data_IF_041161147730
#
_entry.id   IF_041161147730
#
_cell.length_a   1.000
_cell.length_b   1.000
_cell.length_c   1.000
_cell.angle_alpha   90.00
_cell.angle_beta   90.00
_cell.angle_gamma   90.00
#
_symmetry.space_group_name_H-M   'P 1'
#
loop_
_entity.id
_entity.type
_entity.pdbx_description
1 polymer ?
#
# COMPACT_ATOMS: atom_id res chain seq x y z
N UNK A 1 26.79 4.74 -1.95
CA UNK A 1 26.06 4.76 -1.10
C UNK A 1 24.86 3.85 -1.80
N UNK A 2 23.85 2.80 -1.68
CA UNK A 2 22.97 2.26 -1.84
C UNK A 2 22.01 2.94 -1.26
N UNK A 3 20.70 2.77 -2.31
CA UNK A 3 19.38 3.09 -1.70
C UNK A 3 18.76 2.92 -0.39
N UNK A 4 19.21 1.40 -0.04
CA UNK A 4 18.95 1.00 1.23
C UNK A 4 19.58 2.04 2.13
N UNK A 5 20.49 1.74 1.74
CA UNK A 5 21.72 2.57 3.40
C UNK A 5 21.44 4.04 2.94
N UNK A 6 20.46 4.38 2.06
CA UNK A 6 19.93 6.06 2.02
C UNK A 6 18.64 5.79 2.89
N UNK A 7 17.40 5.17 2.49
CA UNK A 7 16.24 4.97 3.00
C UNK A 7 16.46 4.50 4.67
N UNK A 8 17.39 4.16 4.90
CA UNK A 8 18.05 3.90 6.79
C UNK A 8 18.40 5.43 7.22
N UNK A 9 19.03 6.09 6.59
CA UNK A 9 19.89 6.99 7.22
C UNK A 9 18.62 8.57 7.20
N UNK A 10 17.88 8.32 6.18
CA UNK A 10 16.38 9.12 6.24
C UNK A 10 15.46 8.62 6.74
N UNK A 11 15.23 7.23 7.48
CA UNK A 11 13.74 7.18 8.13
C UNK A 11 13.61 7.27 9.36
N UNK A 12 14.77 7.75 10.23
CA UNK A 12 14.69 8.61 11.45
C UNK A 12 14.07 10.26 11.49
N UNK A 13 14.54 10.78 10.27
CA UNK A 13 14.03 12.13 10.12
C UNK A 13 12.34 12.12 9.57
N UNK A 14 11.79 11.07 9.30
CA UNK A 14 10.63 11.06 9.23
C UNK A 14 9.51 10.80 10.04
N UNK A 15 10.30 9.71 10.99
CA UNK A 15 9.28 9.83 12.36
C UNK A 15 9.45 11.22 13.54
N UNK A 16 8.10 10.91 13.72
CA UNK A 16 7.43 12.14 15.02
C UNK A 16 7.66 11.43 16.42
N UNK A 17 7.96 11.76 17.40
CA UNK A 17 7.59 11.71 18.57
C UNK A 17 7.95 10.25 19.55
N UNK A 18 6.83 9.35 19.80
CA UNK A 18 6.92 8.14 20.53
C UNK A 18 7.56 7.48 19.03
N UNK A 19 7.07 7.15 17.85
CA UNK A 19 8.31 6.29 17.22
C UNK A 19 9.42 6.67 16.80
N UNK A 20 10.01 7.71 16.67
CA UNK A 20 11.71 8.30 17.27
C UNK A 20 12.29 7.83 17.82
N UNK A 21 11.40 8.05 19.18
CA UNK A 21 12.47 7.82 20.49
C UNK A 21 12.06 5.80 20.43
N UNK A 22 11.26 5.28 20.33
CA UNK A 22 11.12 3.43 19.66
C UNK A 22 12.58 3.25 19.23
N UNK A 23 12.70 4.11 17.78
CA UNK A 23 13.62 3.74 16.81
C UNK A 23 14.87 3.81 17.67
N UNK A 24 14.96 4.98 18.40
CA UNK A 24 16.55 5.20 18.89
C UNK A 24 16.93 4.65 20.43
N UNK A 25 15.73 3.85 21.08
CA UNK A 25 15.72 3.09 22.82
C UNK A 25 16.13 1.29 21.62
N UNK A 26 16.53 0.80 20.29
CA UNK A 26 16.72 -0.17 20.08
C UNK A 26 18.20 -0.14 20.11
N UNK A 27 18.55 -1.48 20.22
CA UNK A 27 20.23 -1.52 20.50
C UNK A 27 20.97 -1.24 19.54
N UNK A 28 21.96 -0.41 19.25
CA UNK A 28 23.14 0.01 18.24
C UNK A 28 23.46 -1.16 17.69
N UNK A 29 22.78 -1.52 16.39
CA UNK A 29 23.92 -2.80 15.46
C UNK A 29 22.58 -3.45 15.39
N UNK A 30 21.60 -3.69 15.83
CA UNK A 30 20.85 -5.07 16.02
C UNK A 30 19.55 -4.94 14.67
N UNK A 31 19.88 -3.50 14.01
CA UNK A 31 18.87 -3.58 12.25
C UNK A 31 19.68 -3.15 11.43
N UNK A 32 20.51 -3.78 10.91
CA UNK A 32 21.54 -3.77 9.72
C UNK A 32 21.03 -3.32 8.53
N UNK A 33 19.50 -4.07 8.10
CA UNK A 33 19.01 -3.77 7.18
C UNK A 33 17.78 -3.27 7.26
N UNK A 34 17.56 -2.45 5.91
CA UNK A 34 15.96 -2.02 5.92
C UNK A 34 15.02 -2.41 5.92
N UNK A 35 15.46 -3.97 5.51
CA UNK A 35 14.19 -4.81 5.26
C UNK A 35 13.96 -4.99 7.27
N UNK A 36 14.68 -5.30 7.67
CA UNK A 36 14.82 -5.69 8.98
C UNK A 36 14.26 -4.09 10.05
N UNK A 37 14.46 -3.02 9.63
CA UNK A 37 13.92 -1.78 10.32
C UNK A 37 12.76 -1.94 9.77
N UNK A 38 11.93 -2.17 8.92
CA UNK A 38 10.61 -1.93 8.33
C UNK A 38 9.94 -3.11 9.21
N UNK A 39 10.18 -4.34 9.02
CA UNK A 39 9.87 -5.48 9.69
C UNK A 39 9.39 -5.20 10.95
N UNK A 40 10.42 -4.51 12.08
CA UNK A 40 10.50 -4.41 13.22
C UNK A 40 9.23 -3.03 13.41
N UNK A 41 9.37 -2.14 12.50
CA UNK A 41 8.56 -0.75 12.85
C UNK A 41 6.95 -1.40 12.71
N UNK A 42 6.91 -2.07 11.93
CA UNK A 42 5.45 -2.55 11.47
C UNK A 42 4.90 -3.54 12.72
N UNK A 43 5.73 -4.40 12.92
CA UNK A 43 5.62 -5.15 14.23
C UNK A 43 5.02 -4.32 15.57
N UNK A 44 6.09 -2.81 15.47
CA UNK A 44 5.74 -2.00 16.64
C UNK A 44 4.12 -1.19 16.71
N UNK A 45 4.11 -0.87 15.12
CA UNK A 45 3.19 -0.08 14.98
C UNK A 45 1.96 -0.02 14.36
N UNK A 46 2.03 -1.56 13.69
CA UNK A 46 0.56 -1.75 13.08
C UNK A 46 0.51 -3.04 13.71
N UNK A 47 -0.90 -3.57 14.03
CA UNK A 47 -1.31 -4.38 14.64
C UNK A 47 -1.53 -5.92 13.49
N UNK A 48 -0.58 -6.55 13.99
CA UNK A 48 -1.24 -7.60 12.61
C UNK A 48 -3.06 -8.05 12.21
N UNK A 49 -3.65 -7.49 13.30
CA UNK A 49 -5.21 -7.88 13.06
C UNK A 49 -5.36 -6.76 11.90
N UNK A 50 -5.08 -5.34 12.30
CA UNK A 50 -4.88 -4.30 11.36
C UNK A 50 -4.83 -4.45 9.99
N UNK A 51 -3.70 -5.13 9.80
CA UNK A 51 -3.36 -5.55 8.74
C UNK A 51 -4.47 -7.10 7.95
N UNK A 52 -4.26 -7.83 9.53
CA UNK A 52 -5.46 -8.76 8.52
C UNK A 52 -6.61 -8.15 7.93
N UNK A 53 -7.22 -7.20 8.86
CA UNK A 53 -8.43 -6.53 8.26
C UNK A 53 -8.85 -6.00 7.20
N UNK A 54 -7.25 -5.31 6.76
CA UNK A 54 -7.23 -4.37 5.71
C UNK A 54 -6.89 -5.01 4.49
N UNK A 55 -6.36 -5.85 4.85
CA UNK A 55 -6.09 -7.31 3.82
C UNK A 55 -7.26 -8.15 3.29
N UNK A 56 -8.38 -8.00 4.41
CA UNK A 56 -9.41 -8.88 4.04
C UNK A 56 -10.56 -7.63 3.09
N UNK A 57 -10.50 -6.37 3.86
CA UNK A 57 -11.20 -5.53 2.59
C UNK A 57 -11.02 -4.58 1.58
N UNK A 58 -9.29 -5.36 1.14
CA UNK A 58 -8.73 -5.47 -0.25
C UNK A 58 -9.62 -6.58 -0.86
N UNK A 59 -9.20 -8.01 -0.92
CA UNK A 59 -9.55 -8.84 -1.24
C UNK A 59 -11.37 -9.12 -1.33
N UNK A 60 -11.79 -8.75 -0.55
CA UNK A 60 -13.55 -8.86 -0.66
C UNK A 60 -13.89 -7.21 -1.26
N UNK A 61 -13.30 -6.42 -1.41
CA UNK A 61 -13.73 -5.07 -2.36
C UNK A 61 -15.13 -5.11 -3.27
N UNK A 62 -15.87 -4.59 -2.90
CA UNK A 62 -16.84 -4.71 -4.27
C UNK A 62 -17.19 -3.33 -4.20
N UNK A 63 -17.56 -2.65 -5.58
CA UNK A 63 -18.58 -1.17 -5.93
C UNK A 63 -19.86 -1.67 -5.11
N UNK A 64 -20.26 -0.47 -4.67
CA UNK A 64 -21.64 -0.34 -3.73
C UNK A 64 -22.71 0.26 -5.03
N UNK A 65 -24.27 -0.14 -5.15
CA UNK A 65 -24.56 -0.27 -6.18
C UNK A 65 -25.13 1.19 -6.48
N UNK A 66 -24.68 2.17 -5.24
CA UNK A 66 -25.19 3.96 -5.14
C UNK A 66 -23.67 4.40 -5.50
N UNK A 67 -22.68 3.73 -5.85
CA UNK A 67 -21.32 4.06 -6.04
C UNK A 67 -20.56 4.07 -7.54
N UNK A 68 -20.45 5.39 -7.73
CA UNK A 68 -19.65 5.30 -9.68
C UNK A 68 -18.38 4.42 -9.23
N UNK A 69 -17.75 4.51 -10.65
CA UNK A 69 -16.75 3.68 -10.77
C UNK A 69 -15.26 4.29 -9.81
N UNK A 70 -15.52 5.40 -10.39
CA UNK A 70 -14.18 6.58 -9.93
C UNK A 70 -14.42 6.53 -8.36
N UNK A 71 -15.16 6.85 -7.36
CA UNK A 71 -15.73 7.07 -6.30
C UNK A 71 -15.11 4.99 -5.24
N UNK A 72 -15.46 3.98 -6.48
CA UNK A 72 -15.01 3.31 -5.89
C UNK A 72 -13.56 2.57 -6.02
N UNK A 73 -12.84 3.72 -7.11
CA UNK A 73 -11.28 3.53 -7.55
C UNK A 73 -10.81 4.04 -6.68
N UNK A 74 -10.99 5.58 -6.48
CA UNK A 74 -10.58 5.84 -5.07
C UNK A 74 -10.70 5.60 -3.71
N UNK A 75 -11.91 4.48 -3.37
CA UNK A 75 -12.39 3.63 -1.90
C UNK A 75 -10.80 2.76 -2.10
N UNK A 76 -10.73 2.33 -3.69
CA UNK A 76 -10.34 1.14 -3.29
C UNK A 76 -8.31 1.16 -3.29
N UNK A 77 -8.12 2.70 -3.96
CA UNK A 77 -6.67 2.95 -3.76
C UNK A 77 -6.28 3.40 -2.49
N UNK A 78 -7.47 4.15 -1.48
CA UNK A 78 -7.39 4.37 -0.21
C UNK A 78 -7.27 3.38 0.80
N UNK A 79 -7.73 1.95 0.47
CA UNK A 79 -7.51 1.07 1.19
C UNK A 79 -5.76 0.25 0.83
N UNK A 80 -5.59 0.51 -0.09
CA UNK A 80 -4.21 0.26 -0.66
C UNK A 80 -3.18 0.51 0.02
N UNK A 81 -3.48 2.04 0.31
CA UNK A 81 -2.29 2.94 0.55
C UNK A 81 -2.24 3.02 2.76
N UNK A 82 -3.47 2.28 3.01
CA UNK A 82 -4.01 2.32 3.93
C UNK A 82 -3.04 1.07 4.96
N UNK A 83 -2.26 0.04 3.83
CA UNK A 83 -1.75 -0.86 4.01
C UNK A 83 -0.77 -1.22 2.81
N UNK A 84 0.48 -0.11 2.71
CA UNK A 84 1.46 -0.64 1.48
C UNK A 84 2.25 -1.74 1.76
N UNK A 85 2.37 -2.67 3.02
CA UNK A 85 2.79 -3.56 3.18
C UNK A 85 1.64 -4.98 3.28
N UNK A 86 0.75 -4.95 2.82
CA UNK A 86 -0.31 -5.62 2.47
C UNK A 86 0.19 -6.65 1.99
N UNK A 87 1.04 -7.29 1.27
CA UNK A 87 1.58 -8.28 0.22
C UNK A 87 1.16 -8.93 -0.50
N UNK A 88 -0.08 -8.07 -1.36
CA UNK A 88 -1.33 -8.96 -1.73
C UNK A 88 -0.39 -8.75 -3.51
N UNK A 89 -0.58 -9.70 -4.43
CA UNK A 89 0.04 -9.36 -5.42
C UNK A 89 -1.08 -8.90 -6.12
N UNK A 90 -0.60 -7.83 -7.30
CA UNK A 90 -1.37 -7.13 -8.47
C UNK A 90 -2.37 -8.17 -9.11
N UNK A 91 -2.37 -9.05 -9.25
CA UNK A 91 -3.08 -10.07 -9.94
C UNK A 91 -4.48 -10.02 -8.99
N UNK A 92 -4.87 -10.23 -7.51
CA UNK A 92 -5.28 -10.20 -6.87
C UNK A 92 -5.87 -8.90 -6.64
N UNK A 93 -4.98 -8.06 -6.42
CA UNK A 93 -5.91 -7.01 -6.29
C UNK A 93 -6.77 -6.20 -7.54
N UNK A 94 -6.20 -6.59 -8.36
CA UNK A 94 -7.44 -6.34 -9.46
C UNK A 94 -8.42 -7.41 -9.36
N UNK A 95 -8.43 -8.54 -8.98
CA UNK A 95 -9.95 -9.27 -8.99
C UNK A 95 -10.71 -8.70 -7.87
N UNK A 96 -10.29 -7.69 -7.03
CA UNK A 96 -11.26 -7.10 -5.67
C UNK A 96 -12.10 -6.14 -6.75
N UNK A 97 -11.68 -5.31 -7.61
CA UNK A 97 -12.36 -4.03 -8.39
C UNK A 97 -12.88 -4.86 -9.53
N UNK A 98 -12.92 -5.83 -10.15
CA UNK A 98 -13.50 -6.60 -11.28
C UNK A 98 -14.88 -7.36 -10.53
N UNK A 99 -15.02 -8.02 -9.38
CA UNK A 99 -15.72 -8.76 -9.29
C UNK A 99 -17.17 -8.76 -9.58
N UNK A 100 -17.72 -7.25 -9.58
CA UNK A 100 -19.05 -6.97 -10.18
C UNK A 100 -19.30 -6.80 -11.57
N UNK A 101 -18.57 -7.01 -12.47
CA UNK A 101 -18.39 -6.09 -13.93
C UNK A 101 -18.51 -7.27 -14.84
N UNK A 102 -19.47 -6.66 -15.68
CA UNK A 102 -19.51 -7.62 -17.25
C UNK A 102 -18.29 -7.30 -18.06
N UNK A 103 -17.97 -8.19 -19.07
CA UNK A 103 -16.63 -7.71 -19.94
C UNK A 103 -16.64 -6.72 -20.56
N UNK A 104 -17.79 -6.07 -20.64
CA UNK A 104 -17.83 -4.37 -21.63
C UNK A 104 -17.12 -3.61 -20.69
N UNK A 105 -17.65 -3.37 -19.43
CA UNK A 105 -16.91 -2.39 -18.58
C UNK A 105 -15.47 -2.08 -17.67
N UNK A 106 -14.93 -3.81 -18.16
CA UNK A 106 -13.73 -4.25 -17.99
C UNK A 106 -12.88 -4.00 -19.08
N UNK A 107 -13.22 -3.52 -20.45
CA UNK A 107 -12.43 -2.85 -21.41
C UNK A 107 -12.55 -1.46 -21.31
N UNK A 108 -13.40 -1.13 -21.06
CA UNK A 108 -13.06 0.96 -20.99
C UNK A 108 -12.72 1.23 -19.82
N UNK A 109 -12.46 0.42 -19.06
CA UNK A 109 -11.62 0.73 -17.77
C UNK A 109 -10.10 0.20 -18.05
N UNK A 110 -9.93 -0.69 -18.75
CA UNK A 110 -8.32 -1.24 -19.34
C UNK A 110 -7.99 0.37 -20.07
N UNK A 111 -9.14 0.65 -21.08
CA UNK A 111 -8.44 1.85 -21.81
C UNK A 111 -8.19 3.06 -21.12
N UNK A 112 -8.97 3.27 -19.56
CA UNK A 112 -8.56 4.39 -19.30
C UNK A 112 -7.04 4.04 -18.50
N UNK A 113 -7.06 3.22 -17.49
CA UNK A 113 -5.40 2.77 -17.22
C UNK A 113 -4.49 2.92 -18.84
N UNK A 114 -5.15 2.48 -19.23
CA UNK A 114 -3.63 3.03 -20.72
C UNK A 114 -3.67 4.07 -21.16
N UNK A 115 -4.59 4.85 -21.08
CA UNK A 115 -4.12 6.34 -21.11
C UNK A 115 -3.73 7.35 -20.20
N UNK A 116 -3.78 6.58 -19.29
CA UNK A 116 -3.44 7.58 -17.88
C UNK A 116 -1.28 7.02 -17.62
N UNK A 117 -1.18 5.78 -17.83
CA UNK A 117 0.03 5.53 -17.87
C UNK A 117 1.16 5.66 -19.21
N UNK A 118 0.37 6.62 -20.31
CA UNK A 118 1.20 7.43 -21.43
C UNK A 118 1.08 8.69 -21.22
N UNK A 119 0.34 9.17 -20.03
CA UNK A 119 0.71 10.98 -19.46
C UNK A 119 1.73 10.73 -18.24
N UNK A 120 1.90 9.91 -17.56
CA UNK A 120 3.08 9.75 -16.54
C UNK A 120 4.92 9.26 -16.66
N UNK A 121 4.86 8.96 -18.45
CA UNK A 121 6.23 9.14 -18.91
C UNK A 121 6.62 10.81 -19.74
N UNK A 122 6.38 11.73 -19.15
CA UNK A 122 6.79 12.90 -19.57
C UNK A 122 6.60 14.24 -18.04
N UNK A 123 7.73 13.70 -17.21
CA UNK A 123 8.02 14.71 -16.45
C UNK A 123 9.18 14.38 -15.87
#
# INVERSE_FOLDING_TARGET
VTEEQLRMRVFPYTLKDKAKYWLNSLKPGSLMTWGAIQKKFLEKYFSTQKTDMLRDKILLFAQQDDESLCEAWERFNGLLNQCPHHGIPLKLQMRGSYKTKTPEETYELFEEIAMETQHTDTR
#
